data_IF_990898825572
#
_entry.id   IF_990898825572
#
_cell.length_a   1.000
_cell.length_b   1.000
_cell.length_c   1.000
_cell.angle_alpha   90.00
_cell.angle_beta   90.00
_cell.angle_gamma   90.00
#
_symmetry.space_group_name_H-M   'P 1'
#
loop_
_entity.id
_entity.type
_entity.pdbx_description
1 polymer ?
#
# COMPACT_ATOMS: atom_id res chain seq x y z
N UNK A 1 19.88 43.83 9.33
CA UNK A 1 19.09 43.24 9.61
C UNK A 1 18.06 43.08 8.10
N UNK A 2 18.64 42.28 6.96
CA UNK A 2 17.90 42.02 5.98
C UNK A 2 16.53 41.80 5.94
N UNK A 3 15.73 42.80 5.76
CA UNK A 3 14.35 42.35 5.86
C UNK A 3 13.53 41.41 4.36
N UNK A 4 14.02 40.38 4.27
CA UNK A 4 13.17 39.66 2.86
C UNK A 4 11.88 39.58 2.92
N UNK A 5 11.61 40.52 2.01
CA UNK A 5 9.99 40.22 1.50
C UNK A 5 9.32 39.20 1.20
N UNK A 6 7.99 38.74 1.71
CA UNK A 6 7.48 37.44 1.24
C UNK A 6 6.96 37.31 0.07
N UNK A 7 6.80 38.12 -0.43
CA UNK A 7 6.17 38.41 -2.20
C UNK A 7 7.58 38.27 -3.42
N UNK A 8 8.65 38.60 -2.67
CA UNK A 8 9.54 38.61 -3.69
C UNK A 8 9.99 36.95 -3.48
N UNK A 9 10.61 36.48 -1.99
CA UNK A 9 10.53 35.13 -2.24
C UNK A 9 9.55 34.02 -3.16
N UNK A 10 8.33 34.75 -2.58
CA UNK A 10 7.50 33.61 -3.16
C UNK A 10 7.84 33.80 -4.69
N UNK A 11 7.63 35.31 -5.57
CA UNK A 11 7.88 35.04 -7.32
C UNK A 11 9.26 34.58 -7.34
N UNK A 12 10.25 34.41 -6.59
CA UNK A 12 11.38 33.37 -7.04
C UNK A 12 11.30 32.09 -6.85
N UNK A 13 10.65 31.74 -5.76
CA UNK A 13 10.33 30.22 -5.91
C UNK A 13 9.69 29.63 -7.50
N UNK A 14 8.57 30.75 -7.54
CA UNK A 14 7.81 30.15 -8.16
C UNK A 14 8.35 29.98 -9.87
N UNK A 15 9.08 31.02 -10.10
CA UNK A 15 10.17 31.38 -11.39
C UNK A 15 11.63 30.56 -11.02
N UNK A 16 11.76 29.57 -9.91
CA UNK A 16 12.77 28.64 -10.14
C UNK A 16 11.68 27.21 -10.52
N UNK A 17 10.82 27.03 -9.48
CA UNK A 17 10.04 26.12 -9.99
C UNK A 17 9.89 25.94 -11.38
N UNK A 18 9.38 26.43 -12.18
CA UNK A 18 9.11 26.95 -13.20
C UNK A 18 9.99 26.48 -14.43
N UNK A 19 11.15 26.99 -14.09
CA UNK A 19 12.91 26.67 -14.62
C UNK A 19 13.30 25.73 -14.59
N UNK A 20 13.20 24.85 -13.14
CA UNK A 20 13.47 23.04 -13.37
C UNK A 20 12.16 22.54 -13.72
N UNK A 21 11.09 22.94 -13.47
CA UNK A 21 10.33 21.91 -14.56
C UNK A 21 10.05 21.83 -15.97
N UNK A 22 10.50 22.79 -16.79
CA UNK A 22 11.02 23.06 -18.16
C UNK A 22 12.20 22.47 -18.78
N UNK A 23 13.45 22.22 -17.51
CA UNK A 23 14.60 21.97 -17.43
C UNK A 23 14.31 20.10 -17.54
N UNK A 24 13.48 19.77 -16.60
CA UNK A 24 13.19 18.35 -16.06
C UNK A 24 12.83 17.88 -17.73
N UNK A 25 11.38 18.39 -18.04
CA UNK A 25 10.76 18.16 -19.23
C UNK A 25 11.73 17.95 -20.80
N UNK A 26 12.71 18.88 -20.65
CA UNK A 26 13.43 19.00 -22.01
C UNK A 26 14.53 17.46 -21.81
N UNK A 27 15.17 17.61 -20.57
CA UNK A 27 16.05 16.34 -20.28
C UNK A 27 15.79 15.13 -20.34
N UNK A 28 14.14 14.70 -19.62
CA UNK A 28 13.57 13.42 -19.86
C UNK A 28 13.25 12.81 -20.93
N UNK A 29 14.32 12.01 -21.58
CA UNK A 29 14.32 10.93 -22.78
C UNK A 29 14.33 9.20 -22.09
N UNK A 30 13.00 8.50 -22.58
CA UNK A 30 13.29 7.27 -22.33
C UNK A 30 13.14 6.61 -23.72
N UNK A 31 13.91 5.71 -24.19
CA UNK A 31 13.66 4.89 -25.04
C UNK A 31 12.75 3.69 -25.06
N UNK A 32 12.68 3.83 -23.71
CA UNK A 32 11.75 2.07 -23.32
C UNK A 32 10.53 2.36 -22.98
N UNK A 33 9.43 1.05 -22.78
CA UNK A 33 8.22 1.59 -22.01
C UNK A 33 8.22 1.74 -20.71
N UNK A 34 7.27 3.25 -20.52
CA UNK A 34 7.46 3.20 -19.32
C UNK A 34 5.50 2.97 -18.63
N UNK A 35 5.52 2.79 -17.32
CA UNK A 35 4.34 2.75 -16.70
C UNK A 35 3.91 4.13 -15.96
N UNK A 36 2.62 4.08 -16.27
CA UNK A 36 2.22 5.73 -15.94
C UNK A 36 1.49 5.37 -14.68
N UNK A 37 1.90 6.02 -13.52
CA UNK A 37 1.01 5.99 -12.43
C UNK A 37 0.01 7.68 -11.95
N UNK A 38 -1.18 7.06 -11.29
CA UNK A 38 -1.81 8.20 -10.49
C UNK A 38 -2.10 8.08 -9.32
N UNK A 39 -2.67 8.54 -8.68
CA UNK A 39 -2.99 8.44 -7.40
C UNK A 39 -3.91 9.84 -7.16
N UNK A 40 -5.37 9.42 -6.61
CA UNK A 40 -5.99 10.82 -6.33
C UNK A 40 -6.14 11.03 -5.11
N UNK A 41 -5.94 12.27 -4.53
CA UNK A 41 -5.86 12.97 -3.08
C UNK A 41 -6.95 14.09 -3.05
N UNK A 42 -7.98 13.72 -2.28
CA UNK A 42 -8.85 14.95 -1.83
C UNK A 42 -7.89 15.49 -0.82
N UNK A 43 -8.04 17.16 -1.09
CA UNK A 43 -7.17 18.07 -0.13
C UNK A 43 -8.04 19.47 -0.35
N UNK A 44 -7.86 20.15 0.93
CA UNK A 44 -8.79 21.28 1.25
C UNK A 44 -7.91 22.61 -0.05
N UNK A 45 -9.06 23.06 -0.69
CA UNK A 45 -7.99 24.04 -1.29
C UNK A 45 -6.96 25.61 -1.23
N UNK A 46 -6.79 26.37 -1.66
CA UNK A 46 -5.60 27.17 -0.94
C UNK A 46 -6.69 27.99 -0.41
N UNK A 47 -7.87 28.82 -1.14
CA UNK A 47 -8.60 29.55 -0.24
C UNK A 47 -9.64 28.88 1.02
N UNK A 48 -9.23 27.24 1.46
CA UNK A 48 -10.05 26.67 2.31
C UNK A 48 -11.55 26.46 2.65
N UNK A 49 -12.08 27.06 1.58
CA UNK A 49 -14.00 27.11 1.58
C UNK A 49 -14.21 25.66 0.87
N UNK A 50 -13.13 25.01 -0.06
CA UNK A 50 -13.63 23.95 -0.73
C UNK A 50 -12.76 22.88 -0.65
N UNK A 51 -12.86 21.57 -0.76
CA UNK A 51 -12.31 20.25 -1.18
C UNK A 51 -12.04 20.14 -2.96
N UNK A 52 -10.88 19.64 -3.27
CA UNK A 52 -10.73 19.17 -4.37
C UNK A 52 -10.06 18.25 -4.47
N UNK A 53 -9.54 17.47 -6.07
CA UNK A 53 -8.98 16.66 -6.15
C UNK A 53 -7.25 16.75 -6.51
N UNK A 54 -6.61 16.01 -6.02
CA UNK A 54 -4.89 16.51 -6.58
C UNK A 54 -4.29 15.36 -7.04
N UNK A 55 -4.21 15.27 -8.02
CA UNK A 55 -3.82 14.16 -8.80
C UNK A 55 -2.30 14.05 -9.10
N UNK A 56 -1.74 13.61 -8.18
CA UNK A 56 -0.33 13.15 -9.12
C UNK A 56 -0.02 12.40 -9.92
N UNK A 57 0.69 12.44 -11.29
CA UNK A 57 1.03 11.85 -12.27
C UNK A 57 2.50 11.61 -12.24
N UNK A 58 3.27 10.13 -12.25
CA UNK A 58 4.25 10.51 -12.83
C UNK A 58 4.50 9.00 -13.51
N UNK A 59 5.37 9.01 -14.06
CA UNK A 59 6.47 7.75 -15.18
C UNK A 59 6.75 7.43 -14.39
N UNK A 60 7.39 6.01 -14.35
CA UNK A 60 8.65 4.94 -13.37
C UNK A 60 8.68 4.34 -15.05
N UNK A 61 10.31 3.64 -14.35
CA UNK A 61 11.25 2.70 -15.16
C UNK A 61 12.62 2.22 -14.51
N UNK A 62 12.63 1.53 -14.03
CA UNK A 62 13.97 0.50 -13.61
C UNK A 62 14.96 1.48 -12.87
N UNK A 63 13.94 2.40 -11.57
CA UNK A 63 14.70 3.16 -10.49
C UNK A 63 14.69 4.53 -10.83
N UNK A 64 14.36 4.57 -12.05
CA UNK A 64 13.80 6.62 -12.63
C UNK A 64 12.05 6.40 -11.77
N UNK A 65 11.75 7.36 -11.31
CA UNK A 65 10.60 8.32 -11.06
C UNK A 65 10.31 8.95 -11.21
N UNK A 66 9.53 9.47 -12.52
CA UNK A 66 9.56 11.54 -13.05
C UNK A 66 7.81 11.93 -12.67
N UNK A 67 7.51 12.98 -11.72
CA UNK A 67 6.51 13.56 -11.54
C UNK A 67 6.43 14.46 -12.79
N UNK A 68 5.44 14.16 -13.15
CA UNK A 68 4.68 14.84 -14.65
C UNK A 68 3.97 15.70 -14.53
N UNK A 69 3.08 15.64 -13.25
CA UNK A 69 1.88 16.72 -13.13
C UNK A 69 1.29 16.46 -11.79
N UNK A 70 0.58 17.60 -10.84
CA UNK A 70 0.09 17.45 -10.11
C UNK A 70 -1.08 18.42 -10.52
N UNK A 71 -2.01 18.08 -11.35
CA UNK A 71 -3.32 18.71 -11.64
C UNK A 71 -4.44 18.65 -10.49
N UNK A 72 -5.01 19.91 -10.57
CA UNK A 72 -5.84 20.38 -9.54
C UNK A 72 -7.47 19.92 -9.83
N UNK A 73 -7.77 19.18 -10.16
CA UNK A 73 -9.09 18.99 -10.26
C UNK A 73 -10.87 19.02 -9.26
N UNK A 74 -11.96 19.52 -9.76
CA UNK A 74 -12.84 19.88 -8.87
C UNK A 74 -13.37 18.51 -8.62
N UNK A 75 -13.37 17.06 -8.98
CA UNK A 75 -13.49 16.09 -8.62
C UNK A 75 -12.99 14.80 -9.29
N UNK A 76 -12.51 13.96 -8.54
CA UNK A 76 -12.12 12.93 -9.33
C UNK A 76 -13.11 11.75 -10.07
N UNK A 77 -13.36 12.74 -11.49
CA UNK A 77 -14.48 11.41 -12.13
C UNK A 77 -13.03 10.48 -12.87
N UNK A 78 -13.64 9.75 -13.58
CA UNK A 78 -12.82 8.74 -14.28
C UNK A 78 -12.86 9.71 -15.56
N UNK A 79 -13.59 10.57 -15.94
CA UNK A 79 -13.13 11.26 -16.94
C UNK A 79 -12.22 12.31 -17.11
N UNK A 80 -12.22 12.95 -15.64
CA UNK A 80 -11.27 13.96 -15.26
C UNK A 80 -10.01 13.38 -14.95
N UNK A 81 -9.99 12.35 -14.62
CA UNK A 81 -8.36 11.71 -14.53
C UNK A 81 -7.63 10.81 -15.70
N UNK A 82 -8.96 10.30 -16.46
CA UNK A 82 -8.37 10.16 -17.94
C UNK A 82 -7.63 11.00 -18.92
N UNK A 83 -8.47 12.24 -18.38
CA UNK A 83 -7.98 13.27 -19.78
C UNK A 83 -6.68 14.04 -18.88
N UNK A 84 -6.93 14.20 -17.46
CA UNK A 84 -5.52 14.53 -17.04
C UNK A 84 -4.65 13.91 -17.27
N UNK A 85 -4.19 12.97 -17.22
CA UNK A 85 -3.09 11.73 -17.29
C UNK A 85 -3.00 11.36 -18.68
N UNK A 86 -3.75 11.89 -19.67
CA UNK A 86 -3.78 11.98 -21.52
C UNK A 86 -3.00 13.34 -21.62
N UNK A 87 -3.36 14.20 -20.81
CA UNK A 87 -2.76 16.01 -21.01
C UNK A 87 -1.45 16.01 -20.31
N UNK A 88 -1.05 14.96 -19.70
CA UNK A 88 0.18 15.28 -18.37
C UNK A 88 1.29 14.16 -19.77
N UNK A 89 0.75 13.41 -20.44
CA UNK A 89 2.16 12.11 -21.17
C UNK A 89 1.75 12.67 -22.59
N UNK A 90 0.93 13.69 -23.09
CA UNK A 90 1.61 14.74 -24.03
C UNK A 90 2.17 15.59 -24.15
N UNK A 91 1.97 16.42 -22.86
CA UNK A 91 2.93 17.80 -22.78
C UNK A 91 4.53 17.30 -22.60
N UNK A 92 4.68 15.89 -22.03
CA UNK A 92 5.69 15.17 -21.81
C UNK A 92 6.39 14.61 -23.45
N UNK A 93 5.44 14.50 -24.41
CA UNK A 93 5.42 13.68 -25.75
C UNK A 93 6.15 12.41 -25.13
N UNK A 94 5.30 11.55 -24.63
CA UNK A 94 5.53 10.40 -23.80
C UNK A 94 3.99 9.18 -24.32
N UNK A 95 3.66 9.81 -25.24
CA UNK A 95 2.68 8.86 -25.98
C UNK A 95 3.06 7.39 -26.24
N UNK A 96 4.14 7.45 -27.20
CA UNK A 96 4.50 6.65 -27.60
C UNK A 96 5.73 5.39 -26.93
N UNK A 97 5.52 5.81 -25.72
CA UNK A 97 6.51 5.18 -24.76
C UNK A 97 5.60 4.63 -23.65
N UNK A 98 4.21 5.50 -22.70
CA UNK A 98 3.80 4.46 -21.90
C UNK A 98 3.33 3.52 -22.55
N UNK A 99 3.22 2.08 -22.03
CA UNK A 99 2.75 1.24 -22.41
C UNK A 99 1.89 0.29 -21.20
N UNK A 100 2.07 0.90 -20.06
CA UNK A 100 1.46 0.54 -18.75
C UNK A 100 0.89 1.31 -18.44
N UNK A 101 -0.28 0.74 -17.14
CA UNK A 101 -0.96 1.58 -16.36
C UNK A 101 -1.11 1.04 -15.13
N UNK A 102 -0.42 1.88 -14.05
CA UNK A 102 -0.92 1.57 -12.50
C UNK A 102 -1.76 2.77 -11.85
N UNK A 103 -2.51 2.29 -11.19
CA UNK A 103 -3.57 3.08 -10.28
C UNK A 103 -4.15 2.01 -9.35
N UNK A 104 -4.97 3.35 -8.22
CA UNK A 104 -5.39 2.10 -7.09
C UNK A 104 -6.30 1.04 -7.62
N UNK A 105 -6.84 0.31 -6.43
CA UNK A 105 -8.30 -0.33 -7.46
C UNK A 105 -9.82 -0.18 -7.54
N UNK A 106 -9.94 1.43 -6.79
CA UNK A 106 -11.14 2.13 -6.55
C UNK A 106 -12.04 2.04 -8.18
N UNK A 107 -13.38 1.97 -8.16
CA UNK A 107 -14.28 1.61 -8.85
C UNK A 107 -14.38 2.77 -10.17
N UNK A 108 -13.44 3.75 -9.79
CA UNK A 108 -13.28 4.94 -10.21
C UNK A 108 -12.20 5.16 -11.33
N UNK A 109 -11.08 4.35 -11.43
CA UNK A 109 -9.95 3.70 -11.58
C UNK A 109 -10.44 2.42 -12.84
N UNK A 110 -10.99 1.56 -11.95
CA UNK A 110 -11.00 -0.24 -12.74
C UNK A 110 -12.50 -0.25 -13.09
N UNK A 111 -13.48 0.76 -13.35
CA UNK A 111 -14.67 0.48 -14.01
C UNK A 111 -14.72 -0.26 -15.24
N UNK A 112 -15.48 -1.36 -15.37
CA UNK A 112 -15.24 -2.38 -16.60
C UNK A 112 -15.60 -1.65 -17.84
N UNK A 113 -16.65 -0.69 -17.83
CA UNK A 113 -16.59 0.24 -19.29
C UNK A 113 -16.49 1.54 -19.45
N UNK A 114 -15.99 2.15 -18.30
CA UNK A 114 -15.99 3.88 -17.78
C UNK A 114 -14.74 3.97 -17.24
N UNK A 115 -14.06 2.73 -16.31
CA UNK A 115 -13.27 3.24 -15.71
C UNK A 115 -11.69 4.41 -16.30
N UNK A 116 -11.10 5.23 -15.33
CA UNK A 116 -10.33 6.07 -15.90
C UNK A 116 -8.99 5.37 -16.95
N UNK A 117 -8.79 4.02 -16.96
CA UNK A 117 -7.90 3.53 -17.33
C UNK A 117 -8.30 2.55 -18.70
N UNK A 118 -9.45 2.43 -18.99
CA UNK A 118 -10.54 2.34 -20.31
C UNK A 118 -10.30 3.69 -21.09
N UNK A 119 -11.16 5.13 -20.51
CA UNK A 119 -11.31 6.34 -21.13
C UNK A 119 -10.02 6.38 -21.88
N UNK A 120 -8.84 6.36 -20.52
CA UNK A 120 -7.18 6.44 -21.03
C UNK A 120 -6.85 5.58 -21.91
N UNK A 121 -7.26 4.36 -22.62
CA UNK A 121 -6.76 3.48 -23.63
C UNK A 121 -7.87 4.02 -24.97
N UNK A 122 -8.68 4.64 -24.98
CA UNK A 122 -9.42 5.07 -25.54
C UNK A 122 -9.18 6.05 -26.20
N UNK A 123 -8.47 7.18 -25.84
CA UNK A 123 -8.34 8.82 -25.48
C UNK A 123 -6.29 8.30 -26.57
N UNK A 124 -5.53 7.30 -26.00
CA UNK A 124 -4.82 6.55 -26.31
C UNK A 124 -4.30 6.12 -27.59
N UNK A 125 -5.28 5.70 -28.24
CA UNK A 125 -5.77 4.86 -28.88
C UNK A 125 -5.38 3.81 -29.47
N UNK A 126 -4.61 3.00 -28.39
CA UNK A 126 -4.12 1.68 -28.25
C UNK A 126 -4.16 0.90 -26.70
N UNK A 127 -4.07 -0.21 -27.25
CA UNK A 127 -4.03 -1.56 -26.27
C UNK A 127 -3.10 -1.10 -24.93
N UNK A 128 -3.39 -1.04 -23.59
CA UNK A 128 -2.02 -0.88 -23.10
C UNK A 128 -2.40 -1.90 -21.49
N UNK A 129 -1.30 -2.27 -20.88
CA UNK A 129 -1.39 -3.56 -19.85
C UNK A 129 -1.48 -2.67 -18.31
N UNK A 130 -2.81 -2.87 -17.83
CA UNK A 130 -3.22 -2.83 -16.63
C UNK A 130 -2.75 -3.36 -15.61
N UNK A 131 -2.01 -2.63 -14.57
CA UNK A 131 -1.23 -3.01 -13.58
C UNK A 131 -1.68 -2.29 -12.42
N UNK A 132 -2.74 -2.92 -11.92
CA UNK A 132 -3.60 -2.09 -10.37
C UNK A 132 -2.70 -2.38 -9.44
N UNK A 133 -2.26 -1.80 -8.54
CA UNK A 133 -1.52 -1.75 -7.31
C UNK A 133 -1.76 -2.61 -6.37
N UNK A 134 -0.25 -3.13 -6.33
CA UNK A 134 -0.65 -4.51 -5.69
C UNK A 134 -0.34 -3.81 -3.74
N UNK A 135 0.00 -3.43 -3.32
CA UNK A 135 -0.27 -3.06 -2.13
C UNK A 135 -1.68 -2.52 -2.03
N UNK A 136 -2.26 -1.96 -3.00
CA UNK A 136 -3.92 -1.69 -2.93
C UNK A 136 -4.71 -2.92 -2.11
N UNK A 137 -4.28 -3.89 -3.71
CA UNK A 137 -4.53 -5.57 -4.01
C UNK A 137 -4.52 -6.19 -2.14
N UNK A 138 -3.26 -6.10 -1.74
CA UNK A 138 -3.18 -6.93 0.07
C UNK A 138 -3.44 -6.34 0.58
N UNK A 139 -4.05 -4.84 0.25
CA UNK A 139 -4.43 -4.37 1.55
C UNK A 139 -5.98 -4.61 1.77
N UNK A 140 -6.87 -4.80 0.40
CA UNK A 140 -7.92 -5.32 0.50
C UNK A 140 -8.21 -6.91 0.76
N UNK A 141 -7.12 -7.40 0.25
CA UNK A 141 -6.91 -9.14 1.14
C UNK A 141 -6.71 -8.84 2.21
N UNK A 142 -5.88 -8.51 3.13
CA UNK A 142 -6.08 -8.26 4.45
C UNK A 142 -7.02 -7.83 5.39
N UNK A 143 -7.86 -7.11 4.61
CA UNK A 143 -8.94 -5.82 5.45
C UNK A 143 -10.11 -7.47 5.23
N UNK A 144 -10.08 -8.13 4.45
CA UNK A 144 -11.27 -8.78 4.03
C UNK A 144 -10.92 -9.95 5.12
N UNK A 145 -9.75 -10.80 5.64
CA UNK A 145 -9.59 -11.61 6.59
C UNK A 145 -9.61 -11.27 7.74
N UNK A 146 -10.05 -10.02 8.03
CA UNK A 146 -10.08 -9.50 9.22
C UNK A 146 -10.80 -8.98 9.62
N UNK A 147 -11.52 -8.47 8.74
CA UNK A 147 -13.34 -8.34 8.80
C UNK A 147 -13.78 -9.78 9.08
N UNK A 148 -14.18 -10.53 8.42
CA UNK A 148 -14.44 -11.64 7.86
C UNK A 148 -14.08 -12.59 9.69
N UNK A 149 -12.71 -12.55 10.45
CA UNK A 149 -12.39 -13.15 11.57
C UNK A 149 -13.17 -12.42 12.97
N UNK A 150 -13.10 -10.78 12.73
CA UNK A 150 -13.70 -10.22 14.19
C UNK A 150 -14.98 -9.62 14.09
N UNK A 151 -15.34 -9.80 12.41
CA UNK A 151 -16.75 -9.50 12.33
C UNK A 151 -16.96 -8.02 12.02
N UNK A 152 -17.71 -8.01 10.91
CA UNK A 152 -18.14 -6.90 10.33
C UNK A 152 -18.46 -5.79 11.30
N UNK A 153 -17.36 -4.31 11.27
CA UNK A 153 -17.36 -2.51 11.70
C UNK A 153 -18.26 -1.95 11.05
N UNK A 154 -19.13 -1.17 11.13
CA UNK A 154 -19.75 -0.44 10.76
C UNK A 154 -19.09 0.88 10.86
N UNK A 155 -18.15 1.34 12.10
CA UNK A 155 -17.14 2.03 12.37
C UNK A 155 -15.78 2.32 11.82
N UNK A 156 -15.36 3.28 11.40
CA UNK A 156 -14.06 3.72 11.19
C UNK A 156 -13.23 2.79 11.72
N UNK A 157 -13.13 3.15 13.41
CA UNK A 157 -12.29 2.04 14.14
C UNK A 157 -13.06 0.58 14.54
N UNK A 158 -12.49 -0.43 14.23
CA UNK A 158 -13.19 -1.87 14.42
C UNK A 158 -12.65 -1.47 16.50
N UNK A 159 -13.80 -1.94 17.03
CA UNK A 159 -13.63 -1.65 18.74
C UNK A 159 -12.66 -2.18 19.55
N UNK A 160 -12.50 -3.45 19.29
CA UNK A 160 -11.18 -4.54 19.30
C UNK A 160 -10.05 -3.29 19.22
N UNK A 161 -9.43 -2.60 18.22
CA UNK A 161 -8.54 -1.52 18.08
C UNK A 161 -8.38 -0.47 19.03
N UNK A 162 -9.75 0.60 19.10
CA UNK A 162 -9.84 1.51 19.58
C UNK A 162 -9.71 1.00 20.88
N UNK A 163 -10.19 -0.24 21.82
CA UNK A 163 -10.09 -0.40 23.14
C UNK A 163 -8.71 -0.66 23.33
N UNK A 164 -7.56 -1.24 22.66
CA UNK A 164 -6.16 -1.25 22.77
C UNK A 164 -5.66 -0.07 22.70
N UNK A 165 -5.99 1.13 21.56
CA UNK A 165 -5.61 2.46 21.42
C UNK A 165 -5.66 3.39 22.58
N UNK A 166 -6.65 3.11 22.83
CA UNK A 166 -6.86 3.38 24.43
C UNK A 166 -6.47 3.24 25.29
N UNK A 167 -5.69 1.92 25.80
CA UNK A 167 -5.19 1.07 26.75
C UNK A 167 -3.17 1.50 26.45
N UNK A 168 -3.54 1.88 25.49
CA UNK A 168 -1.79 1.80 25.15
C UNK A 168 -0.87 2.27 25.98
N UNK A 169 -1.13 3.22 27.09
CA UNK A 169 0.00 3.65 28.01
C UNK A 169 -0.14 2.88 28.61
N UNK A 170 -1.04 1.96 28.93
CA UNK A 170 -0.71 1.03 30.02
C UNK A 170 -0.42 -0.15 29.97
N UNK A 171 0.44 -0.28 28.69
CA UNK A 171 1.16 -1.17 27.99
C UNK A 171 2.83 -1.54 28.49
N UNK A 172 2.97 -2.54 29.34
CA UNK A 172 4.38 -2.32 29.01
C UNK A 172 5.32 -2.97 28.13
N UNK A 173 5.99 -2.24 27.36
CA UNK A 173 6.89 -3.07 26.13
C UNK A 173 8.18 -3.67 25.85
N UNK A 174 8.34 -3.29 27.32
CA UNK A 174 9.79 -4.39 27.79
C UNK A 174 9.63 -5.78 28.10
N UNK A 175 8.06 -6.34 28.34
CA UNK A 175 7.61 -7.57 28.54
C UNK A 175 7.13 -8.11 27.48
N UNK A 176 7.52 -9.26 26.68
CA UNK A 176 7.01 -9.70 25.35
C UNK A 176 6.91 -11.14 25.55
N UNK A 177 5.97 -11.63 25.43
CA UNK A 177 5.32 -13.24 25.43
C UNK A 177 5.30 -13.67 24.27
N UNK A 178 6.53 -14.39 23.44
CA UNK A 178 5.96 -15.07 22.63
C UNK A 178 6.03 -16.90 22.66
N UNK A 179 4.58 -16.88 22.47
CA UNK A 179 4.31 -18.49 21.74
C UNK A 179 3.40 -18.70 20.74
N UNK A 180 3.26 -18.04 19.72
CA UNK A 180 2.85 -17.88 18.47
C UNK A 180 3.59 -19.15 17.55
N UNK A 181 4.92 -19.24 18.35
CA UNK A 181 5.75 -20.41 17.17
C UNK A 181 5.71 -21.87 16.87
N UNK A 182 4.92 -22.14 18.04
CA UNK A 182 4.75 -24.04 18.08
C UNK A 182 3.55 -24.34 16.80
N UNK A 183 3.16 -23.44 16.45
CA UNK A 183 2.28 -23.91 14.98
C UNK A 183 2.42 -23.74 13.07
N UNK A 184 3.80 -23.64 13.23
CA UNK A 184 4.50 -22.98 12.05
C UNK A 184 5.60 -23.86 11.81
N UNK A 185 6.03 -24.21 11.19
CA UNK A 185 7.04 -25.70 10.50
C UNK A 185 8.57 -24.82 10.66
N UNK A 186 9.63 -24.79 11.39
CA UNK A 186 10.91 -24.59 11.79
C UNK A 186 11.43 -23.81 10.19
N UNK A 187 11.14 -24.77 9.67
CA UNK A 187 11.57 -23.88 8.12
C UNK A 187 10.50 -23.01 7.69
N UNK A 188 10.02 -22.93 7.74
CA UNK A 188 9.03 -21.31 7.79
C UNK A 188 9.32 -20.38 8.18
N UNK A 189 9.36 -20.71 9.32
CA UNK A 189 9.91 -19.74 10.62
C UNK A 189 11.07 -19.14 10.02
N UNK A 190 12.59 -19.61 9.91
CA UNK A 190 14.00 -19.51 9.55
C UNK A 190 13.56 -18.57 7.55
N UNK A 191 12.69 -19.26 7.02
CA UNK A 191 12.63 -18.28 6.01
C UNK A 191 12.37 -17.10 5.90
N UNK A 192 11.19 -16.90 7.15
CA UNK A 192 10.38 -15.16 7.03
C UNK A 192 10.97 -14.63 7.80
N UNK A 193 11.70 -14.70 8.60
CA UNK A 193 12.81 -14.27 9.31
C UNK A 193 14.09 -13.62 8.61
N UNK A 194 14.28 -14.73 7.69
CA UNK A 194 15.48 -14.28 6.75
C UNK A 194 14.86 -13.06 5.32
N UNK A 195 13.73 -13.21 5.22
CA UNK A 195 13.11 -11.92 4.46
C UNK A 195 12.86 -11.11 5.20
N UNK A 196 12.77 -11.22 6.17
CA UNK A 196 12.57 -9.79 7.18
C UNK A 196 13.87 -9.32 6.83
N UNK A 197 14.76 -9.84 7.54
CA UNK A 197 15.77 -9.06 7.96
C UNK A 197 16.97 -8.63 6.74
N UNK A 198 16.58 -9.38 5.50
CA UNK A 198 17.19 -9.01 4.31
C UNK A 198 16.75 -7.49 3.73
N UNK A 199 14.89 -7.63 3.78
CA UNK A 199 14.26 -6.35 3.66
C UNK A 199 14.93 -5.03 4.65
N UNK A 200 14.96 -5.14 6.03
CA UNK A 200 15.79 -3.98 6.78
C UNK A 200 16.78 -3.60 6.44
N UNK A 201 17.92 -4.46 5.67
CA UNK A 201 19.14 -3.78 4.72
C UNK A 201 18.59 -2.71 3.84
N UNK A 202 17.30 -2.99 3.02
CA UNK A 202 16.80 -2.31 1.84
C UNK A 202 16.21 -0.62 2.59
N UNK A 203 16.25 0.21 1.98
CA UNK A 203 15.42 1.19 1.88
C UNK A 203 13.93 0.93 2.54
N UNK A 204 13.84 1.18 3.31
CA UNK A 204 12.39 1.27 3.95
C UNK A 204 11.70 2.76 3.72
N UNK A 205 10.38 2.98 2.66
CA UNK A 205 10.07 4.18 2.45
C UNK A 205 9.62 5.02 3.55
N UNK A 206 9.26 3.81 4.56
CA UNK A 206 8.05 4.47 6.00
C UNK A 206 8.03 3.67 6.86
N UNK A 207 8.37 4.31 8.09
CA UNK A 207 8.45 4.21 9.11
C UNK A 207 7.49 2.61 9.47
N UNK A 208 6.25 2.39 9.56
CA UNK A 208 5.36 1.42 9.95
C UNK A 208 5.72 0.29 9.27
N UNK A 209 6.41 0.42 7.88
CA UNK A 209 7.53 -1.02 7.35
C UNK A 209 8.19 -1.56 8.13
N UNK A 210 9.22 -0.39 8.95
CA UNK A 210 10.36 -1.15 9.60
C UNK A 210 9.38 -1.74 10.70
N UNK A 211 8.22 -1.03 11.06
CA UNK A 211 7.93 -1.94 12.42
C UNK A 211 7.44 -2.92 12.54
N UNK A 212 6.49 -3.32 11.42
CA UNK A 212 6.23 -4.41 10.68
C UNK A 212 7.06 -5.67 10.31
N UNK A 213 8.31 -5.30 9.50
CA UNK A 213 9.83 -6.35 9.83
C UNK A 213 9.94 -6.31 11.01
N UNK A 214 9.96 -5.77 12.02
CA UNK A 214 10.87 -5.83 13.07
C UNK A 214 9.71 -6.79 14.12
N UNK A 215 8.24 -6.63 14.08
CA UNK A 215 7.09 -7.44 14.35
C UNK A 215 7.42 -8.84 13.99
N UNK A 216 7.60 -9.03 13.11
CA UNK A 216 8.14 -10.26 12.09
C UNK A 216 8.76 -10.80 12.43
N UNK A 217 10.12 -10.34 12.87
CA UNK A 217 11.00 -10.81 13.58
C UNK A 217 10.81 -11.88 15.10
N UNK A 218 10.61 -10.70 16.11
CA UNK A 218 10.26 -10.75 17.31
C UNK A 218 8.86 -12.08 17.33
N UNK A 219 8.25 -12.18 16.44
CA UNK A 219 6.95 -12.75 16.37
C UNK A 219 7.47 -14.46 16.12
N UNK A 220 8.22 -14.52 15.18
CA UNK A 220 8.89 -16.00 14.91
C UNK A 220 10.02 -15.88 15.79
N UNK A 221 10.28 -15.71 16.49
CA UNK A 221 11.68 -15.76 17.51
C UNK A 221 13.45 -15.23 17.52
N UNK A 222 13.22 -14.66 16.29
CA UNK A 222 14.28 -13.89 16.50
C UNK A 222 14.45 -12.81 17.02
N UNK A 223 15.80 -12.45 17.03
CA UNK A 223 16.88 -11.46 17.32
C UNK A 223 16.71 -9.77 16.58
N UNK A 224 15.99 -8.78 16.62
CA UNK A 224 16.32 -7.61 16.08
C UNK A 224 17.69 -7.07 15.90
N UNK A 225 18.23 -6.15 14.89
CA UNK A 225 19.48 -6.12 14.98
C UNK A 225 19.42 -4.45 15.74
N UNK A 226 18.52 -3.95 16.58
CA UNK A 226 18.27 -3.03 16.92
C UNK A 226 17.36 -2.78 18.21
N UNK A 227 17.96 -2.14 19.48
CA UNK A 227 16.58 -1.70 20.30
C UNK A 227 15.04 -1.35 19.64
N UNK A 228 14.33 -2.06 20.08
CA UNK A 228 12.87 -2.19 19.72
C UNK A 228 11.84 -1.09 19.90
N UNK A 229 11.84 -0.01 19.61
CA UNK A 229 10.37 0.86 20.42
C UNK A 229 9.73 0.74 19.46
N UNK A 230 8.61 0.24 20.27
CA UNK A 230 7.25 0.58 19.53
C UNK A 230 6.25 1.73 19.74
N UNK A 231 5.77 1.79 18.10
CA UNK A 231 5.03 3.09 17.87
C UNK A 231 3.65 3.08 18.55
N UNK A 232 2.92 3.80 19.18
CA UNK A 232 1.58 3.95 19.73
C UNK A 232 0.99 3.71 18.47
N UNK A 233 -0.21 2.77 17.82
CA UNK A 233 -1.01 2.54 17.42
C UNK A 233 -1.52 3.97 16.51
N UNK A 234 -1.63 4.28 15.51
CA UNK A 234 -2.10 5.04 14.76
C UNK A 234 -3.88 5.08 14.45
N UNK A 235 -4.98 5.91 14.02
CA UNK A 235 -6.07 5.88 13.97
C UNK A 235 -6.44 5.25 12.63
N UNK A 236 -7.35 4.55 12.66
CA UNK A 236 -7.53 3.40 11.31
C UNK A 236 -7.87 4.46 10.52
N UNK A 237 -7.46 5.10 9.80
CA UNK A 237 -8.22 6.26 8.47
C UNK A 237 -7.71 5.50 7.59
N UNK A 238 -8.51 5.84 5.94
CA UNK A 238 -8.34 4.20 4.99
C UNK A 238 -6.95 4.68 4.22
N UNK A 239 -6.20 6.13 4.19
CA UNK A 239 -5.25 5.88 4.56
C UNK A 239 -3.78 5.31 5.48
N UNK A 240 -4.29 4.68 6.23
CA UNK A 240 -3.07 3.64 6.89
C UNK A 240 -3.09 2.29 6.59
N UNK A 241 -2.39 2.09 5.25
CA UNK A 241 -1.67 1.21 4.91
C UNK A 241 -1.68 0.23 6.17
N UNK A 242 -1.40 -1.10 6.38
CA UNK A 242 -0.72 -2.26 6.60
C UNK A 242 -1.36 -1.99 8.46
N UNK A 243 -2.54 -1.01 8.69
CA UNK A 243 -2.40 -0.86 10.05
C UNK A 243 -3.54 -1.88 10.51
N UNK A 244 -3.99 -2.44 9.97
CA UNK A 244 -5.18 -3.68 10.74
C UNK A 244 -4.04 -4.58 10.89
N UNK A 245 -2.36 -5.32 10.07
CA UNK A 245 -1.98 -6.19 10.22
C UNK A 245 -0.68 -5.83 11.72
N UNK A 246 -0.93 -4.33 11.96
CA UNK A 246 -0.13 -3.96 12.75
C UNK A 246 -0.88 -3.41 14.23
N UNK A 247 -1.92 -3.50 14.23
CA UNK A 247 -2.86 -3.83 15.36
C UNK A 247 -3.35 -5.26 15.63
N UNK A 248 -3.53 -6.03 14.99
CA UNK A 248 -3.56 -7.40 15.08
C UNK A 248 -2.41 -7.89 16.10
N UNK A 249 -1.17 -7.77 15.51
CA UNK A 249 0.39 -8.37 15.56
C UNK A 249 0.42 -7.39 17.00
N UNK A 250 0.59 -6.27 17.23
CA UNK A 250 0.54 -5.74 18.74
C UNK A 250 0.03 -6.27 19.74
N UNK A 251 -1.99 -6.57 19.35
CA UNK A 251 -2.19 -6.77 20.23
C UNK A 251 -2.19 -8.30 20.84
N UNK A 252 -2.00 -8.98 19.71
CA UNK A 252 -1.45 -10.70 20.39
C UNK A 252 -0.34 -10.45 21.11
N UNK A 253 0.78 -9.65 20.35
CA UNK A 253 1.84 -9.71 21.28
C UNK A 253 1.90 -8.99 22.66
N UNK A 254 1.00 -8.16 23.13
CA UNK A 254 0.18 -7.54 24.57
C UNK A 254 -0.36 -8.15 25.05
N UNK A 255 -1.06 -9.72 24.51
CA UNK A 255 -2.37 -9.82 24.99
C UNK A 255 -2.38 -10.44 26.19
N UNK A 256 -1.10 -10.61 27.29
CA UNK A 256 -0.91 -11.28 28.61
C UNK A 256 -1.41 -10.27 29.69
N UNK A 257 -1.42 -8.78 28.81
CA UNK A 257 -1.96 -7.11 29.47
C UNK A 257 -2.98 -6.62 28.84
N UNK A 258 -3.53 -7.25 28.01
CA UNK A 258 -4.50 -6.80 27.69
C UNK A 258 -5.98 -7.62 27.26
N UNK A 259 -7.32 -7.92 28.06
CA UNK A 259 -8.09 -8.83 28.61
C UNK A 259 -8.66 -9.15 27.17
N UNK A 260 -8.24 -10.80 26.67
CA UNK A 260 -9.19 -10.97 25.72
C UNK A 260 -10.11 -12.65 26.35
N UNK A 261 -10.91 -12.32 25.43
CA UNK A 261 -11.80 -14.08 25.34
C UNK A 261 -10.73 -14.37 24.88
N UNK A 262 -11.02 -16.27 25.16
CA UNK A 262 -10.36 -17.34 24.90
C UNK A 262 -10.79 -17.54 23.29
N UNK A 263 -12.13 -16.93 22.71
CA UNK A 263 -12.38 -16.61 21.11
C UNK A 263 -11.49 -16.19 20.57
N UNK A 264 -11.64 -14.95 20.84
CA UNK A 264 -10.55 -13.49 20.59
C UNK A 264 -9.03 -13.62 19.79
N UNK A 265 -8.95 -14.42 21.41
CA UNK A 265 -7.10 -14.76 20.84
C UNK A 265 -6.48 -15.84 20.03
N UNK A 266 -7.67 -16.82 19.89
CA UNK A 266 -7.76 -17.63 18.40
C UNK A 266 -7.51 -17.24 17.99
N UNK A 267 -8.60 -16.24 17.69
CA UNK A 267 -8.94 -15.36 16.19
C UNK A 267 -7.68 -14.70 15.81
N UNK A 268 -7.68 -13.94 16.79
CA UNK A 268 -6.38 -12.62 16.31
C UNK A 268 -4.96 -13.80 15.92
N UNK A 269 -4.60 -14.91 16.98
CA UNK A 269 -3.44 -15.93 16.23
C UNK A 269 -3.50 -16.13 15.33
N UNK A 270 -4.79 -16.55 14.48
CA UNK A 270 -4.96 -17.06 13.23
C UNK A 270 -4.65 -15.71 12.27
N UNK A 271 -5.66 -14.58 12.62
CA UNK A 271 -4.48 -13.52 11.94
C UNK A 271 -3.34 -13.56 11.61
N UNK A 272 -2.66 -12.92 12.99
CA UNK A 272 -1.40 -13.05 12.76
C UNK A 272 -0.58 -14.02 12.00
N UNK A 273 -0.86 -15.35 12.34
CA UNK A 273 0.00 -16.58 11.63
C UNK A 273 -0.34 -16.39 10.30
N UNK A 274 -1.69 -15.87 9.24
CA UNK A 274 -1.58 -15.64 8.02
C UNK A 274 -1.25 -14.27 7.10
N UNK A 275 -0.91 -13.23 8.50
CA UNK A 275 -0.63 -11.47 8.22
C UNK A 275 1.60 -12.69 8.13
N UNK A 276 2.03 -12.88 8.99
CA UNK A 276 3.38 -13.23 9.14
C UNK A 276 3.79 -14.39 8.07
N UNK A 277 2.86 -15.19 7.62
CA UNK A 277 3.29 -16.47 6.56
C UNK A 277 3.00 -15.88 5.42
N UNK A 278 2.19 -15.18 5.00
CA UNK A 278 1.69 -14.88 3.72
C UNK A 278 1.55 -13.34 3.52
N UNK A 279 1.30 -12.52 3.81
CA UNK A 279 0.57 -11.25 3.21
C UNK A 279 2.64 -10.63 3.79
N UNK A 280 2.83 -10.52 4.54
CA UNK A 280 4.11 -9.91 4.68
C UNK A 280 5.46 -9.91 3.23
N UNK A 281 5.46 -11.33 3.11
CA UNK A 281 6.56 -11.46 1.74
C UNK A 281 5.45 -10.85 0.73
N UNK A 282 4.62 -10.75 0.39
CA UNK A 282 3.61 -10.62 -0.74
C UNK A 282 3.69 -8.51 -1.02
N UNK A 283 3.87 -8.36 0.25
CA UNK A 283 3.82 -7.06 0.83
C UNK A 283 4.65 -5.71 0.08
N UNK A 284 6.36 -6.52 0.77
CA UNK A 284 7.45 -6.37 0.56
C UNK A 284 8.19 -6.66 -1.07
N UNK A 285 7.41 -7.70 -1.98
CA UNK A 285 7.50 -7.31 -3.15
C UNK A 285 6.89 -6.74 -4.40
N UNK A 286 5.81 -6.22 -4.14
CA UNK A 286 4.75 -5.21 -4.55
C UNK A 286 5.09 -4.10 -4.88
N UNK A 287 6.57 -3.67 -4.78
CA UNK A 287 7.18 -2.11 -5.83
C UNK A 287 7.64 -2.33 -6.65
N UNK A 288 7.44 -3.34 -7.04
CA UNK A 288 7.72 -4.08 -8.66
C UNK A 288 7.21 -4.90 -9.18
N UNK A 289 6.33 -3.59 -10.25
CA UNK A 289 5.38 -4.14 -11.35
C UNK A 289 5.62 -5.10 -12.35
N UNK A 290 6.46 -5.48 -12.81
CA UNK A 290 6.98 -6.51 -13.91
C UNK A 290 6.87 -7.54 -13.03
N UNK A 291 7.60 -7.74 -12.05
CA UNK A 291 7.22 -9.12 -11.07
C UNK A 291 5.83 -9.76 -10.84
N UNK A 292 4.73 -8.63 -10.88
CA UNK A 292 3.68 -8.85 -10.38
C UNK A 292 2.77 -9.77 -10.78
N UNK A 293 2.44 -10.65 -12.23
CA UNK A 293 2.37 -11.58 -12.68
C UNK A 293 2.26 -12.85 -11.86
N UNK A 294 4.38 -13.14 -11.29
CA UNK A 294 4.59 -14.63 -10.79
C UNK A 294 4.31 -14.42 -9.48
N UNK A 295 4.35 -13.05 -9.05
CA UNK A 295 4.23 -13.07 -7.32
C UNK A 295 2.92 -12.94 -7.49
N UNK A 296 2.08 -12.83 -7.85
CA UNK A 296 0.30 -13.04 -7.44
C UNK A 296 -0.11 -14.62 -7.83
N UNK A 297 0.80 -15.10 -8.62
CA UNK A 297 0.70 -16.90 -9.05
C UNK A 297 1.17 -17.21 -7.93
N UNK A 298 2.10 -16.89 -7.56
CA UNK A 298 2.80 -17.42 -6.30
C UNK A 298 1.95 -17.45 -5.06
N UNK A 299 1.36 -16.34 -5.03
CA UNK A 299 0.49 -16.05 -3.73
C UNK A 299 -1.14 -16.56 -3.49
N UNK A 300 -1.40 -16.73 -5.15
CA UNK A 300 -3.07 -17.89 -5.02
C UNK A 300 -1.66 -19.56 -4.48
N UNK A 301 -1.36 -19.57 -4.78
CA UNK A 301 -0.50 -21.21 -4.59
C UNK A 301 -0.23 -21.32 -3.02
N UNK A 302 0.66 -20.21 -2.22
CA UNK A 302 0.73 -20.17 -1.17
C UNK A 302 -1.02 -19.90 0.07
N UNK A 303 -1.81 -19.39 -0.91
CA UNK A 303 -2.90 -19.39 -0.26
C UNK A 303 -3.94 -20.55 -0.39
N UNK A 304 -3.45 -21.62 -1.46
CA UNK A 304 -4.25 -22.52 -1.24
C UNK A 304 -3.27 -23.63 -0.79
N UNK A 305 -2.05 -23.28 0.34
CA UNK A 305 -1.33 -24.39 0.94
C UNK A 305 -1.91 -24.08 1.85
N UNK A 306 -1.97 -22.34 2.51
CA UNK A 306 -2.69 -22.26 3.55
C UNK A 306 -4.12 -22.13 4.10
N UNK A 307 -4.63 -23.01 3.24
CA UNK A 307 -6.13 -23.62 3.13
C UNK A 307 -5.92 -24.83 4.04
N UNK A 308 -4.83 -25.65 4.54
CA UNK A 308 -4.41 -26.49 5.40
C UNK A 308 -4.53 -25.83 6.86
N UNK A 309 -4.41 -24.26 7.01
CA UNK A 309 -3.91 -24.31 8.09
C UNK A 309 -4.91 -23.29 8.41
N UNK A 310 -5.73 -22.28 7.75
CA UNK A 310 -7.02 -22.01 7.62
C UNK A 310 -7.72 -21.57 7.01
N UNK A 311 -8.94 -22.81 6.53
CA UNK A 311 -9.53 -22.67 5.03
C UNK A 311 -10.34 -21.33 5.03
N UNK A 312 -10.93 -20.66 6.14
CA UNK A 312 -11.84 -19.58 6.31
C UNK A 312 -11.16 -18.69 5.67
N UNK A 313 -9.94 -18.14 6.46
CA UNK A 313 -8.93 -17.06 5.84
C UNK A 313 -8.68 -17.10 4.68
N UNK A 314 -7.99 -18.40 4.21
CA UNK A 314 -7.72 -18.80 2.73
C UNK A 314 -8.64 -18.60 1.65
N UNK A 315 -9.89 -19.04 1.77
CA UNK A 315 -11.37 -18.93 1.41
C UNK A 315 -11.37 -16.89 0.59
N UNK A 316 -11.48 -16.60 1.60
CA UNK A 316 -11.71 -14.54 1.66
C UNK A 316 -10.73 -14.19 1.06
N UNK A 317 -9.55 -14.63 1.28
CA UNK A 317 -8.17 -13.75 0.66
C UNK A 317 -8.41 -14.44 -0.98
N UNK A 318 -7.98 -15.80 -1.27
CA UNK A 318 -8.15 -16.61 -2.51
C UNK A 318 -9.50 -15.28 -3.44
N UNK A 319 -10.59 -15.41 -2.83
CA UNK A 319 -11.87 -14.24 -3.50
C UNK A 319 -11.39 -13.53 -4.02
N UNK A 320 -10.72 -12.47 -2.60
CA UNK A 320 -10.68 -10.88 -3.39
C UNK A 320 -9.29 -10.99 -4.37
N UNK A 321 -8.10 -11.82 -3.99
CA UNK A 321 -7.37 -12.04 -4.98
C UNK A 321 -7.58 -12.23 -6.72
N UNK A 322 -8.57 -12.96 -6.45
CA UNK A 322 -9.31 -13.44 -7.80
C UNK A 322 -10.01 -12.26 -8.84
N UNK A 323 -10.47 -11.42 -7.61
CA UNK A 323 -11.58 -10.56 -8.18
C UNK A 323 -10.29 -9.45 -9.02
N UNK A 324 -8.94 -9.09 -8.69
CA UNK A 324 -7.94 -8.21 -8.99
C UNK A 324 -7.01 -9.04 -9.99
N UNK A 325 -7.11 -9.62 -10.36
CA UNK A 325 -6.67 -10.89 -11.27
C UNK A 325 -6.82 -10.44 -12.83
N UNK A 326 -7.84 -9.89 -13.40
CA UNK A 326 -8.35 -9.29 -14.69
C UNK A 326 -7.34 -9.05 -15.89
N UNK A 327 -6.43 -8.63 -15.12
CA UNK A 327 -4.89 -7.95 -16.26
C UNK A 327 -3.90 -9.24 -16.81
N UNK A 328 -4.65 -10.30 -16.54
CA UNK A 328 -4.15 -11.49 -16.50
C UNK A 328 -4.43 -12.41 -17.95
N UNK A 329 -5.61 -11.97 -18.16
CA UNK A 329 -6.76 -12.28 -19.15
C UNK A 329 -7.29 -11.25 -20.28
N UNK A 330 -6.55 -10.12 -20.34
CA UNK A 330 -6.05 -9.11 -21.27
C UNK A 330 -5.29 -10.06 -22.08
N UNK A 331 -5.76 -10.82 -23.00
CA UNK A 331 -5.24 -10.97 -24.19
C UNK A 331 -5.83 -10.48 -25.29
#
# INVERSE_FOLDING_TARGET
MFNVNRSLIRRYRLKNQKAVAECLQTEFKSDLPLTIYWDGKLIKDITGHKTVDRLPILVSRHGIDQLLAVPKLERGTNTAYASAVYEAINSWSLSGKVKYLCFDTTAVNTGLKNGACVQLERKMEKDMLCLPCRHHILEIMLSAAVDESLGPSSDPDIPLFKRFKNNWYNIDYKTIINDTTSHIEENVVADKISIAQKQLQVHQPRDDYKELLHLTIIYLGGVPEKSISFRRPAGLHRAEWMAKALYCLKIFLFKHQFQLTKKKEKVLREICIFTLIIYIKYWFQSPTGWSAPRNDLQLLKYLKDFDGINPEIASVALKKILGHLRYLSKS
#
